data_IF_537869620893
#
_entry.id   IF_537869620893
#
_cell.length_a   1.000
_cell.length_b   1.000
_cell.length_c   1.000
_cell.angle_alpha   90.00
_cell.angle_beta   90.00
_cell.angle_gamma   90.00
#
_symmetry.space_group_name_H-M   'P 1'
#
loop_
_entity.id
_entity.type
_entity.pdbx_description
1 polymer ?
#
# COMPACT_ATOMS: atom_id res chain seq x y z
N UNK A 1 5.08 12.47 2.97
CA UNK A 1 3.96 11.67 2.94
C UNK A 1 3.55 11.08 4.69
N UNK A 2 2.03 11.27 4.62
CA UNK A 2 1.44 11.93 5.48
C UNK A 2 1.39 10.74 6.98
N UNK A 3 1.98 9.61 6.81
CA UNK A 3 2.10 8.23 7.42
C UNK A 3 3.61 8.90 8.16
N UNK A 4 4.61 9.57 7.62
CA UNK A 4 6.11 9.70 8.25
C UNK A 4 5.76 11.21 8.86
N UNK A 5 5.36 12.34 8.41
CA UNK A 5 4.85 13.27 9.46
C UNK A 5 3.64 13.12 10.55
N UNK A 6 3.26 11.82 10.35
CA UNK A 6 2.57 11.81 11.74
C UNK A 6 3.57 10.80 12.45
N UNK A 7 5.02 10.12 12.02
CA UNK A 7 5.87 10.13 13.16
C UNK A 7 5.55 7.85 13.02
N UNK A 8 4.44 7.40 12.01
CA UNK A 8 4.27 6.40 11.99
C UNK A 8 5.70 5.68 11.11
N UNK A 9 6.58 6.02 10.99
CA UNK A 9 7.70 5.55 10.28
C UNK A 9 8.56 6.99 10.04
N UNK A 10 9.83 6.65 10.05
CA UNK A 10 11.25 7.46 9.68
C UNK A 10 11.66 6.81 8.23
N UNK A 11 11.82 8.24 7.52
CA UNK A 11 12.90 7.53 6.15
C UNK A 11 14.04 6.56 6.31
N UNK A 12 14.73 6.44 7.42
CA UNK A 12 15.88 5.33 7.16
C UNK A 12 14.85 3.85 7.17
N UNK A 13 13.52 3.51 7.75
CA UNK A 13 12.89 2.35 8.16
C UNK A 13 12.18 2.12 6.69
N UNK A 14 11.95 3.73 6.15
CA UNK A 14 11.00 3.17 4.52
C UNK A 14 11.82 3.18 3.85
N UNK A 15 13.66 3.53 3.95
CA UNK A 15 14.37 3.15 2.37
C UNK A 15 14.81 1.83 2.66
N UNK A 16 14.82 1.13 3.99
CA UNK A 16 15.06 -0.52 4.30
C UNK A 16 13.99 -1.37 3.85
N UNK A 17 12.57 -1.08 4.13
CA UNK A 17 11.51 -1.67 3.78
C UNK A 17 11.43 -2.08 1.91
N UNK A 18 11.37 -0.59 1.79
CA UNK A 18 11.78 -0.20 -0.25
C UNK A 18 12.65 -1.08 -0.82
N UNK A 19 13.65 -0.90 0.25
CA UNK A 19 15.17 -2.02 -1.01
C UNK A 19 14.87 -3.50 -0.44
N UNK A 20 14.19 -4.25 0.90
CA UNK A 20 14.12 -5.35 1.02
C UNK A 20 12.95 -5.69 0.02
N UNK A 21 11.85 -4.95 -0.40
CA UNK A 21 10.73 -5.14 -1.53
C UNK A 21 11.53 -5.47 -3.00
N UNK A 22 12.24 -4.40 -3.46
CA UNK A 22 13.12 -4.32 -4.73
C UNK A 22 13.70 -5.83 -5.15
N UNK A 23 14.67 -6.16 -3.67
CA UNK A 23 15.68 -7.41 -3.41
C UNK A 23 14.47 -8.59 -3.11
N UNK A 24 13.21 -8.60 -3.05
CA UNK A 24 12.63 -9.97 -3.05
C UNK A 24 11.45 -9.69 -4.58
N UNK A 25 11.15 -8.68 -4.76
CA UNK A 25 11.01 -8.71 -6.44
C UNK A 25 11.94 -9.03 -7.41
N UNK A 26 13.10 -8.57 -7.35
CA UNK A 26 14.30 -9.53 -8.46
C UNK A 26 14.21 -10.54 -7.93
N UNK A 27 14.87 -10.83 -6.74
CA UNK A 27 14.68 -12.83 -6.61
C UNK A 27 13.60 -13.87 -7.01
N UNK A 28 12.32 -12.82 -7.22
CA UNK A 28 10.85 -14.03 -8.19
C UNK A 28 11.54 -13.56 -9.62
N UNK A 29 12.41 -12.77 -9.89
CA UNK A 29 12.76 -12.82 -11.53
C UNK A 29 11.64 -12.33 -12.12
N UNK A 30 10.87 -11.33 -11.69
CA UNK A 30 10.40 -10.13 -12.26
C UNK A 30 10.92 -9.24 -12.95
N UNK A 31 10.30 -8.92 -14.41
CA UNK A 31 11.20 -7.74 -14.87
C UNK A 31 11.73 -6.58 -14.33
N UNK A 32 12.58 -5.80 -14.13
CA UNK A 32 12.85 -4.48 -13.53
C UNK A 32 12.59 -3.61 -14.66
N UNK A 33 11.37 -2.66 -15.32
CA UNK A 33 11.05 -2.34 -16.54
C UNK A 33 10.52 -1.11 -15.88
N UNK A 34 10.21 -1.23 -14.83
CA UNK A 34 9.55 0.19 -13.62
C UNK A 34 8.56 -0.41 -14.07
N UNK A 35 7.73 -0.90 -14.62
CA UNK A 35 6.15 -1.35 -14.81
C UNK A 35 5.60 -1.34 -13.48
N UNK A 36 6.14 -2.29 -12.53
CA UNK A 36 5.70 -2.59 -11.01
C UNK A 36 6.79 -1.75 -10.48
N UNK A 37 7.03 -0.56 -10.59
CA UNK A 37 7.56 -0.07 -9.54
C UNK A 37 6.47 0.48 -8.73
N UNK A 38 5.44 1.35 -8.46
CA UNK A 38 4.11 1.39 -7.64
C UNK A 38 3.60 0.27 -7.31
N UNK A 39 3.96 -0.49 -7.62
CA UNK A 39 3.34 -1.84 -6.87
C UNK A 39 4.08 -2.44 -5.88
N UNK A 40 5.42 -2.26 -6.43
CA UNK A 40 6.61 -2.21 -5.39
C UNK A 40 6.56 -1.46 -3.73
N UNK A 41 6.49 -0.11 -4.29
CA UNK A 41 6.62 1.09 -3.67
C UNK A 41 5.11 0.76 -2.60
N UNK A 42 4.19 0.27 -3.17
CA UNK A 42 2.71 0.01 -2.74
C UNK A 42 2.80 -0.98 -0.86
N UNK A 43 3.68 -2.40 -1.68
CA UNK A 43 3.95 -3.36 -1.25
C UNK A 43 4.73 -2.91 0.16
N UNK A 44 5.57 -2.45 -0.11
CA UNK A 44 6.32 -2.06 0.85
C UNK A 44 5.73 -0.86 1.89
N UNK A 45 4.86 -0.41 1.62
CA UNK A 45 4.35 0.41 2.04
C UNK A 45 3.41 -0.74 3.47
N UNK A 46 2.79 -1.29 2.92
CA UNK A 46 1.81 -1.66 2.84
C UNK A 46 2.10 -3.04 4.26
N UNK A 47 3.37 -3.85 3.88
CA UNK A 47 4.37 -4.23 4.85
C UNK A 47 4.68 -3.55 5.92
N UNK A 48 5.18 -1.88 6.07
CA UNK A 48 5.61 -1.45 7.11
C UNK A 48 4.85 -1.23 7.90
N UNK A 49 3.41 -0.60 7.27
CA UNK A 49 2.23 -0.51 8.23
C UNK A 49 1.92 -1.73 9.14
N UNK A 50 1.62 -2.82 8.35
CA UNK A 50 1.26 -3.81 9.10
C UNK A 50 2.41 -4.49 9.93
N UNK A 51 3.50 -4.42 9.62
CA UNK A 51 5.11 -4.68 10.87
C UNK A 51 4.71 -3.94 12.12
N UNK A 52 4.30 -2.29 11.61
CA UNK A 52 4.02 -1.95 13.05
C UNK A 52 2.67 -1.55 14.01
N UNK A 53 2.00 -2.52 13.30
CA UNK A 53 0.26 -2.86 14.06
C UNK A 53 -0.29 -1.75 13.94
N UNK A 54 -0.05 -0.68 12.83
CA UNK A 54 -0.95 0.50 13.03
C UNK A 54 -2.22 0.12 12.27
N UNK A 55 -2.27 -0.86 11.08
CA UNK A 55 -3.57 -1.19 10.48
C UNK A 55 -3.52 -3.15 10.60
N UNK A 56 -4.47 -3.69 11.18
CA UNK A 56 -4.43 -5.02 10.83
C UNK A 56 -4.55 -5.62 9.45
N UNK A 57 -4.12 -6.89 9.43
CA UNK A 57 -3.98 -7.15 7.90
C UNK A 57 -5.34 -7.59 7.32
N UNK A 58 -6.40 -8.46 8.22
CA UNK A 58 -7.65 -8.04 7.72
C UNK A 58 -8.48 -6.81 7.73
N UNK A 59 -8.32 -5.49 8.53
CA UNK A 59 -8.97 -4.34 8.13
C UNK A 59 -8.13 -3.32 7.05
N UNK A 60 -7.08 -4.41 6.61
CA UNK A 60 -6.60 -3.59 5.30
C UNK A 60 -7.48 -4.42 3.85
N UNK A 61 -7.48 -5.32 4.06
CA UNK A 61 -7.99 -6.38 3.41
C UNK A 61 -9.82 -6.07 3.09
N UNK A 62 -10.26 -5.72 4.10
CA UNK A 62 -11.47 -5.13 3.91
C UNK A 62 -11.79 -3.85 3.60
N UNK A 63 -10.62 -3.09 3.50
CA UNK A 63 -10.60 -1.74 3.17
C UNK A 63 -10.19 -2.15 1.60
N UNK A 64 -9.78 -2.63 1.09
CA UNK A 64 -9.84 -3.10 -0.60
C UNK A 64 -11.20 -3.77 -0.86
N UNK A 65 -11.88 -4.36 -0.43
CA UNK A 65 -12.93 -5.03 -1.16
C UNK A 65 -14.05 -3.43 -0.83
N UNK A 66 -14.06 -2.78 0.21
CA UNK A 66 -14.94 -2.00 0.20
C UNK A 66 -14.63 -0.73 -0.66
N UNK A 67 -13.51 -0.49 -0.77
CA UNK A 67 -13.05 0.62 -2.07
C UNK A 67 -13.36 -0.09 -3.73
N UNK A 68 -13.27 -1.35 -3.64
CA UNK A 68 -13.79 -1.81 -4.96
C UNK A 68 -15.50 -2.25 -5.19
N UNK A 69 -15.82 -2.36 -4.42
CA UNK A 69 -17.41 -2.26 -4.34
C UNK A 69 -18.21 -0.78 -4.07
N UNK A 70 -16.99 0.20 -3.67
CA UNK A 70 -17.50 1.54 -4.17
C UNK A 70 -17.22 2.13 -5.14
N UNK A 71 -16.07 1.60 -5.90
CA UNK A 71 -15.63 2.05 -7.21
C UNK A 71 -16.88 1.29 -8.43
N UNK A 72 -16.98 0.08 -8.38
CA UNK A 72 -18.40 -0.70 -9.02
C UNK A 72 -19.56 -0.14 -8.91
N UNK A 73 -20.39 0.81 -7.92
CA UNK A 73 -20.78 1.01 -7.53
C UNK A 73 -20.96 3.17 -8.34
N UNK A 74 -20.18 3.41 -8.47
CA UNK A 74 -19.76 4.74 -8.40
C UNK A 74 -20.40 4.97 -9.90
N UNK A 75 -20.84 5.86 -10.56
CA UNK A 75 -21.10 6.15 -12.16
C UNK A 75 -20.11 6.95 -12.41
N UNK A 76 -20.02 6.53 -13.76
CA UNK A 76 -18.14 7.41 -14.38
C UNK A 76 -18.75 8.74 -14.41
N UNK A 77 -17.64 9.36 -13.50
CA UNK A 77 -17.19 11.21 -13.26
C UNK A 77 -18.00 11.38 -12.35
N UNK A 78 -18.16 10.53 -11.73
CA UNK A 78 -18.86 10.79 -9.77
C UNK A 78 -17.69 10.20 -8.99
N UNK A 79 -17.16 11.05 -8.01
CA UNK A 79 -16.47 10.56 -6.86
C UNK A 79 -16.66 9.59 -6.37
N UNK A 80 -15.40 8.27 -5.79
CA UNK A 80 -16.22 7.19 -4.95
C UNK A 80 -16.34 7.44 -3.72
N UNK A 81 -17.09 7.49 -2.83
CA UNK A 81 -17.61 7.73 -1.70
C UNK A 81 -17.21 6.23 -0.86
N UNK A 82 -16.11 6.22 0.24
CA UNK A 82 -16.20 5.19 1.22
C UNK A 82 -17.17 5.35 2.25
N UNK A 83 -17.90 4.80 2.57
CA UNK A 83 -18.90 5.29 3.92
C UNK A 83 -17.87 4.59 5.23
N UNK A 84 -17.68 5.58 5.78
CA UNK A 84 -16.82 5.45 7.48
C UNK A 84 -17.60 4.55 8.28
N UNK A 85 -17.35 3.56 8.94
CA UNK A 85 -17.88 3.26 10.26
C UNK A 85 -18.04 3.86 10.92
#
# INVERSE_FOLDING_TARGET
LSLHERGIFTWPEWSRALARELADAAARGKPDDGTHYYEHWLAALERLVADKKVVAEDELEQRVDEWDAAARATPHGKPIELKRP
#
